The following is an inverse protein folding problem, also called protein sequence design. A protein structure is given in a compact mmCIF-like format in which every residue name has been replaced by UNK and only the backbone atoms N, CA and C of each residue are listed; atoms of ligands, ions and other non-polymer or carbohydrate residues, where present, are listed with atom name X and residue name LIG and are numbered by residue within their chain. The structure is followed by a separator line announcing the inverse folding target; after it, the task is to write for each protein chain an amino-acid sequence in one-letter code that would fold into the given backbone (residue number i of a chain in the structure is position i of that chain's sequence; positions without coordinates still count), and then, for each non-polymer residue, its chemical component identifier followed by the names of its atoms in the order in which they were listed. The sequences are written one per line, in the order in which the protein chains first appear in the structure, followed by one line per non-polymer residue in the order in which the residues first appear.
data_IF_683264634095
#
_entry.id   IF_683264634095
#
_cell.length_a   1.000
_cell.length_b   1.000
_cell.length_c   1.000
_cell.angle_alpha   90.00
_cell.angle_beta   90.00
_cell.angle_gamma   90.00
#
_symmetry.space_group_name_H-M   'P 1'
#
loop_
_entity.id
_entity.type
_entity.pdbx_description
1 polymer ?
#
# COMPACT_ATOMS: atom_id res chain seq x y z
N UNK A 1 29.89 -43.47 -19.05
CA UNK A 1 29.19 -43.07 -17.41
C UNK A 1 27.92 -44.53 -17.54
N UNK A 2 28.31 -44.96 -16.03
CA UNK A 2 27.25 -45.91 -15.69
C UNK A 2 25.60 -45.87 -15.76
N UNK A 3 24.78 -46.37 -16.15
CA UNK A 3 23.44 -46.03 -16.23
C UNK A 3 22.57 -45.63 -14.88
N UNK A 4 23.44 -46.24 -13.69
CA UNK A 4 22.96 -46.07 -12.43
C UNK A 4 23.61 -44.01 -12.49
N UNK A 5 24.43 -43.75 -12.90
CA UNK A 5 25.31 -42.74 -13.06
C UNK A 5 24.62 -41.42 -13.46
N UNK A 6 24.04 -41.85 -14.71
CA UNK A 6 23.30 -40.94 -15.40
C UNK A 6 21.51 -40.61 -14.95
N UNK A 7 21.00 -42.14 -14.26
CA UNK A 7 19.96 -41.69 -13.47
C UNK A 7 19.83 -40.85 -12.01
N UNK A 8 20.94 -41.21 -11.73
CA UNK A 8 21.22 -40.05 -10.93
C UNK A 8 21.40 -38.80 -10.76
N UNK A 9 22.37 -38.64 -12.34
CA UNK A 9 22.12 -36.87 -12.19
C UNK A 9 21.08 -36.61 -12.64
N UNK A 10 20.40 -37.27 -13.25
CA UNK A 10 19.06 -36.82 -14.28
C UNK A 10 17.97 -36.45 -12.65
N UNK A 11 17.93 -37.44 -11.91
CA UNK A 11 17.06 -37.40 -10.73
C UNK A 11 17.75 -35.60 -10.02
N UNK A 12 19.34 -35.51 -10.21
CA UNK A 12 19.49 -34.24 -9.32
C UNK A 12 18.91 -33.48 -10.28
N UNK A 13 19.18 -33.03 -11.44
CA UNK A 13 18.70 -32.14 -12.18
C UNK A 13 17.08 -31.48 -11.92
N UNK A 14 16.15 -32.61 -11.80
CA UNK A 14 14.89 -32.81 -11.89
C UNK A 14 14.39 -31.87 -10.01
N UNK A 15 15.19 -32.49 -9.30
CA UNK A 15 15.14 -31.85 -7.99
C UNK A 15 15.54 -30.53 -7.85
N UNK A 16 16.67 -30.06 -8.27
CA UNK A 16 17.36 -28.60 -8.41
C UNK A 16 16.02 -27.93 -9.31
N UNK A 17 15.75 -28.23 -10.36
CA UNK A 17 14.92 -27.62 -11.06
C UNK A 17 13.64 -27.30 -9.77
N UNK A 18 13.05 -28.33 -9.47
CA UNK A 18 11.50 -28.10 -8.90
C UNK A 18 11.79 -27.06 -7.72
N UNK A 19 13.29 -27.34 -6.90
CA UNK A 19 13.45 -26.42 -5.47
C UNK A 19 13.49 -25.53 -6.32
N UNK A 20 14.65 -24.60 -7.80
CA UNK A 20 14.15 -23.54 -7.87
C UNK A 20 12.69 -23.22 -8.35
N UNK A 21 12.22 -23.87 -8.77
CA UNK A 21 10.52 -23.63 -8.76
C UNK A 21 10.14 -23.25 -7.76
N UNK A 22 10.13 -23.97 -6.81
CA UNK A 22 9.44 -23.50 -5.14
C UNK A 22 9.86 -22.94 -4.97
N UNK A 23 11.60 -22.09 -5.08
CA UNK A 23 11.84 -20.41 -4.28
C UNK A 23 11.36 -19.75 -4.98
N UNK A 24 11.57 -19.91 -6.49
CA UNK A 24 10.82 -18.75 -7.27
C UNK A 24 9.44 -18.40 -6.85
N UNK A 25 8.49 -19.23 -6.80
CA UNK A 25 6.95 -19.30 -6.40
C UNK A 25 6.90 -19.12 -5.19
N UNK A 26 7.66 -18.82 -4.36
CA UNK A 26 7.38 -19.40 -2.82
C UNK A 26 6.51 -18.03 -1.97
N UNK A 27 6.25 -16.79 -2.85
CA UNK A 27 5.76 -15.44 -2.12
C UNK A 27 3.91 -16.02 -2.63
N UNK A 28 4.18 -16.46 -4.22
CA UNK A 28 2.74 -16.71 -4.57
C UNK A 28 1.61 -17.76 -3.77
N UNK A 29 2.57 -18.87 -3.02
CA UNK A 29 1.96 -19.30 -2.06
C UNK A 29 1.80 -19.30 -1.11
N UNK A 30 2.80 -18.37 -0.56
CA UNK A 30 3.08 -18.12 1.09
C UNK A 30 2.04 -17.02 1.54
N UNK A 31 2.27 -15.83 0.19
CA UNK A 31 1.66 -14.20 0.17
C UNK A 31 3.20 -13.55 1.17
N UNK A 32 2.75 -12.19 0.87
CA UNK A 32 3.74 -11.48 1.23
C UNK A 32 3.44 -11.22 2.89
N UNK A 33 4.69 -11.33 3.47
CA UNK A 33 4.88 -10.55 5.10
C UNK A 33 4.32 -9.54 5.36
N UNK A 34 3.39 -9.54 6.40
CA UNK A 34 2.66 -8.45 7.16
C UNK A 34 3.80 -8.09 7.97
N UNK A 35 4.72 -8.85 8.68
CA UNK A 35 5.85 -8.58 9.70
C UNK A 35 6.21 -6.77 9.32
N UNK A 36 6.20 -5.75 10.32
CA UNK A 36 6.87 -4.80 10.44
C UNK A 36 8.69 -5.04 9.59
N UNK A 37 9.10 -3.98 9.03
CA UNK A 37 10.87 -4.27 8.44
C UNK A 37 11.78 -3.93 9.53
N UNK A 38 12.53 -4.36 10.07
CA UNK A 38 13.94 -4.66 10.80
C UNK A 38 14.17 -3.27 10.75
N UNK A 39 13.76 -2.02 10.77
CA UNK A 39 14.90 -0.43 9.90
C UNK A 39 14.66 0.29 10.98
N UNK A 40 14.99 1.27 10.49
CA UNK A 40 15.11 2.81 11.14
C UNK A 40 13.77 3.49 11.50
N UNK A 41 13.45 4.73 12.83
CA UNK A 41 12.20 4.95 12.64
C UNK A 41 13.11 6.49 13.00
N UNK A 42 11.68 7.70 13.21
CA UNK A 42 11.74 8.63 13.59
C UNK A 42 13.07 8.91 14.16
N UNK A 43 13.03 8.32 15.34
CA UNK A 43 13.95 8.50 16.82
C UNK A 43 15.15 8.54 16.17
N UNK A 44 15.78 7.72 15.14
CA UNK A 44 17.03 7.49 15.21
C UNK A 44 17.56 8.52 14.11
N UNK A 45 16.73 9.64 13.30
CA UNK A 45 16.87 11.37 12.85
C UNK A 45 16.78 11.94 13.86
N UNK A 46 16.13 12.04 14.74
CA UNK A 46 15.87 12.93 15.73
C UNK A 46 14.75 13.79 15.28
N UNK A 47 13.45 12.82 14.38
CA UNK A 47 12.55 13.24 13.72
C UNK A 47 11.18 13.37 15.02
N UNK A 48 10.29 14.01 15.35
CA UNK A 48 9.26 14.19 15.89
C UNK A 48 8.05 12.89 15.31
N UNK A 49 7.10 12.66 16.23
CA UNK A 49 6.31 11.96 15.25
C UNK A 49 5.20 12.99 15.32
N UNK A 50 4.32 12.93 14.18
CA UNK A 50 3.09 13.98 13.71
C UNK A 50 1.88 13.69 14.63
N UNK A 51 1.33 13.71 15.00
CA UNK A 51 -0.09 13.75 15.71
C UNK A 51 -0.95 14.52 15.25
N UNK A 52 -2.19 14.51 14.76
CA UNK A 52 -3.08 15.06 14.01
C UNK A 52 -3.93 15.70 14.63
N UNK A 53 -4.28 16.97 14.93
CA UNK A 53 -5.28 17.72 15.45
C UNK A 53 -6.94 17.44 15.68
N UNK A 54 -7.36 16.13 14.70
CA UNK A 54 -8.19 15.55 14.28
C UNK A 54 -8.66 14.11 14.62
N UNK A 55 -9.44 13.61 15.33
CA UNK A 55 -9.96 12.50 15.14
C UNK A 55 -11.46 12.46 14.83
N UNK A 56 -11.42 11.75 13.81
CA UNK A 56 -12.09 12.11 12.80
C UNK A 56 -13.61 10.83 13.55
N UNK A 57 -13.40 9.74 13.94
CA UNK A 57 -14.18 8.82 14.59
C UNK A 57 -14.65 8.44 15.75
N UNK A 58 -13.71 9.72 16.60
CA UNK A 58 -14.24 9.77 18.15
C UNK A 58 -13.33 8.74 19.06
N UNK A 59 -12.92 7.95 18.43
CA UNK A 59 -12.61 6.71 19.02
C UNK A 59 -10.73 7.43 20.38
N UNK A 60 -10.29 8.53 20.29
CA UNK A 60 -9.72 8.99 21.01
C UNK A 60 -8.36 9.08 20.73
N UNK A 61 -7.54 7.95 19.44
CA UNK A 61 -6.67 8.11 18.79
C UNK A 61 -6.36 8.95 17.29
N UNK A 62 -5.97 9.94 17.20
CA UNK A 62 -5.98 10.89 15.94
C UNK A 62 -5.57 10.28 14.76
N UNK A 63 -5.88 11.29 13.49
CA UNK A 63 -6.71 9.84 12.61
C UNK A 63 -5.09 9.68 11.58
N UNK A 64 -4.15 10.46 12.23
CA UNK A 64 -2.85 10.14 11.48
C UNK A 64 -2.45 8.66 12.32
N UNK A 65 -2.40 8.48 13.48
CA UNK A 65 -1.96 7.21 13.71
C UNK A 65 -2.73 6.57 13.56
N UNK A 66 -4.15 6.64 13.68
CA UNK A 66 -5.25 5.49 12.85
C UNK A 66 -5.39 5.42 11.61
N UNK A 67 -4.78 5.63 10.88
CA UNK A 67 -4.16 5.58 9.20
C UNK A 67 -3.00 4.58 9.15
N UNK A 68 -2.78 5.49 10.13
CA UNK A 68 -1.03 3.95 10.03
C UNK A 68 -1.59 2.64 10.52
N UNK A 69 -2.24 2.88 12.35
CA UNK A 69 -2.62 1.86 12.71
C UNK A 69 -3.55 0.47 11.49
N UNK A 70 -4.30 1.31 11.15
CA UNK A 70 -5.49 0.66 10.25
C UNK A 70 -4.87 -0.34 8.98
N UNK A 71 -4.19 0.52 8.34
CA UNK A 71 -2.86 -0.02 7.57
C UNK A 71 -2.32 -0.99 7.75
N UNK A 72 -2.04 -1.56 8.98
CA UNK A 72 -0.99 -2.56 10.07
C UNK A 72 -2.13 -3.40 9.95
N UNK A 73 -3.48 -3.09 10.85
CA UNK A 73 -4.31 -3.99 10.93
C UNK A 73 -4.86 -5.05 9.54
N UNK A 74 -4.86 -4.31 8.44
CA UNK A 74 -5.61 -4.51 7.08
C UNK A 74 -4.86 -5.72 6.38
N UNK A 75 -2.92 -5.25 7.10
CA UNK A 75 -2.35 -6.28 6.27
C UNK A 75 -1.66 -7.36 6.92
N UNK A 76 -1.97 -7.45 8.24
CA UNK A 76 -2.37 -8.65 9.13
C UNK A 76 -3.63 -9.77 8.93
N UNK A 77 -4.09 -9.05 8.47
CA UNK A 77 -5.22 -10.29 7.43
C UNK A 77 -4.70 -10.88 6.31
N UNK A 78 -3.13 -10.59 5.69
CA UNK A 78 -2.77 -11.18 4.86
C UNK A 78 -3.27 -11.55 3.46
N UNK A 79 -4.16 -10.32 2.90
CA UNK A 79 -4.96 -10.30 1.80
C UNK A 79 -4.15 -10.45 0.26
N UNK A 80 -4.33 -11.62 -0.44
CA UNK A 80 -3.83 -12.24 -1.39
C UNK A 80 -4.42 -11.08 -2.61
N UNK A 81 -3.60 -11.17 -3.59
CA UNK A 81 -3.38 -9.89 -4.61
C UNK A 81 -4.68 -10.38 -5.27
N UNK A 82 -5.61 -9.96 -5.66
CA UNK A 82 -6.96 -10.27 -7.30
C UNK A 82 -7.48 -9.26 -7.29
N UNK A 83 -7.12 -8.45 -8.62
CA UNK A 83 -7.95 -7.55 -9.09
C UNK A 83 -9.43 -8.02 -9.60
N UNK A 84 -10.31 -7.66 -8.81
CA UNK A 84 -11.69 -8.15 -8.82
C UNK A 84 -13.03 -6.99 -8.57
N UNK A 85 -13.95 -7.05 -9.45
CA UNK A 85 -14.93 -6.28 -9.15
C UNK A 85 -15.64 -6.76 -8.10
N UNK A 86 -16.38 -6.03 -7.11
CA UNK A 86 -16.91 -6.15 -5.88
C UNK A 86 -18.21 -5.36 -5.82
N UNK A 87 -19.62 -5.99 -6.12
CA UNK A 87 -20.31 -5.78 -6.23
C UNK A 87 -21.43 -4.36 -5.00
N UNK A 88 -20.37 -5.11 -3.73
CA UNK A 88 -20.52 -4.73 -2.42
C UNK A 88 -19.49 -3.31 -2.39
N UNK A 89 -18.55 -3.11 -3.69
CA UNK A 89 -17.40 -2.17 -3.21
C UNK A 89 -16.21 -2.72 -2.78
N UNK A 90 -16.45 -3.09 -1.61
CA UNK A 90 -15.29 -3.63 -0.80
C UNK A 90 -15.04 -5.26 -0.62
N UNK A 91 -13.61 -5.92 -0.97
CA UNK A 91 -13.28 -7.15 -1.12
C UNK A 91 -13.81 -7.71 0.51
N UNK A 92 -14.38 -8.91 0.84
CA UNK A 92 -14.79 -9.44 1.87
C UNK A 92 -14.44 -11.34 1.78
N UNK A 93 -13.71 -11.09 0.42
CA UNK A 93 -13.26 -12.39 0.45
C UNK A 93 -11.54 -13.04 0.70
N UNK A 94 -10.88 -12.18 1.05
CA UNK A 94 -9.89 -12.05 1.70
C UNK A 94 -8.74 -11.95 0.35
N UNK A 95 -9.13 -11.12 -0.69
CA UNK A 95 -7.97 -10.49 -1.89
C UNK A 95 -8.33 -8.91 -1.44
N UNK A 96 -7.04 -8.40 -1.89
CA UNK A 96 -7.13 -6.62 -2.68
C UNK A 96 -5.89 -6.22 -3.39
N UNK A 97 -6.26 -5.09 -3.96
CA UNK A 97 -4.90 -4.08 -4.45
C UNK A 97 -4.62 -3.40 -3.73
N UNK A 98 -3.42 -2.73 -4.29
CA UNK A 98 -3.10 -1.32 -3.84
C UNK A 98 -4.04 -0.56 -3.01
N UNK A 99 -5.07 -0.27 -3.70
CA UNK A 99 -6.16 0.60 -3.49
C UNK A 99 -6.88 0.64 -2.15
N UNK A 100 -6.97 -1.36 -2.05
CA UNK A 100 -7.41 -1.55 -0.46
C UNK A 100 -7.19 -1.15 0.54
N UNK A 101 -5.49 -0.81 0.07
CA UNK A 101 -4.64 -0.92 1.62
C UNK A 101 -5.06 0.21 2.18
N UNK A 102 -5.26 1.42 1.20
CA UNK A 102 -5.39 3.08 1.41
C UNK A 102 -6.95 3.17 1.73
N UNK A 103 -7.78 2.27 1.81
CA UNK A 103 -9.11 2.80 1.36
C UNK A 103 -9.26 2.21 3.26
N UNK A 104 -8.67 0.84 3.73
CA UNK A 104 -8.85 0.43 4.62
C UNK A 104 -8.14 1.08 5.90
N UNK A 105 -7.20 1.85 5.36
CA UNK A 105 -6.27 2.86 6.22
C UNK A 105 -7.44 3.83 6.52
N UNK A 106 -7.50 4.12 5.58
CA UNK A 106 -8.63 5.56 5.75
C UNK A 106 -10.06 5.16 6.05
N UNK A 107 -10.93 4.13 6.63
CA UNK A 107 -11.76 3.37 6.92
C UNK A 107 -11.75 3.54 8.73
N UNK A 108 -10.36 2.97 9.17
CA UNK A 108 -10.29 2.85 10.19
C UNK A 108 -9.82 4.19 11.02
N UNK A 109 -9.81 5.07 10.11
CA UNK A 109 -9.76 6.57 10.78
C UNK A 109 -11.37 7.63 10.48
N UNK A 110 -12.19 6.35 10.20
CA UNK A 110 -13.61 6.86 9.73
C UNK A 110 -13.90 7.50 8.64
N UNK A 111 -12.73 7.39 7.97
CA UNK A 111 -13.24 7.90 6.15
C UNK A 111 -13.76 7.22 5.40
N UNK A 112 -14.85 6.83 4.93
CA UNK A 112 -14.81 5.60 4.06
C UNK A 112 -15.07 6.51 2.68
N UNK A 113 -13.67 6.09 2.08
CA UNK A 113 -13.29 6.24 0.97
C UNK A 113 -14.34 6.20 -0.46
N UNK A 114 -15.17 5.02 -0.45
CA UNK A 114 -16.48 4.59 -1.38
C UNK A 114 -17.86 5.95 -1.39
N UNK A 115 -17.92 6.10 0.00
CA UNK A 115 -18.54 7.38 -0.09
C UNK A 115 -18.32 8.77 -0.46
N UNK A 116 -17.06 9.04 -0.05
CA UNK A 116 -16.41 10.32 -0.22
C UNK A 116 -15.80 10.44 -1.91
N UNK A 117 -15.58 9.39 -2.74
CA UNK A 117 -14.84 9.65 -3.75
C UNK A 117 -15.91 9.77 -4.49
N UNK A 118 -17.14 8.97 -4.30
CA UNK A 118 -18.31 9.54 -5.13
C UNK A 118 -18.91 10.59 -5.20
N UNK A 119 -18.90 11.48 -3.58
CA UNK A 119 -19.69 12.59 -3.71
C UNK A 119 -18.86 13.89 -4.35
N UNK A 120 -17.47 13.34 -4.27
CA UNK A 120 -16.58 14.22 -4.70
C UNK A 120 -16.55 14.19 -6.43
N UNK A 121 -16.68 12.82 -6.97
CA UNK A 121 -17.32 12.69 -8.03
C UNK A 121 -18.68 13.27 -8.79
N UNK A 122 -19.54 13.40 -7.98
CA UNK A 122 -20.66 13.85 -8.35
C UNK A 122 -21.27 15.40 -8.08
N UNK A 123 -19.94 16.08 -7.48
CA UNK A 123 -19.81 17.33 -7.05
C UNK A 123 -18.78 17.72 -8.93
N UNK A 124 -18.00 17.31 -9.40
CA UNK A 124 -16.74 17.85 -10.29
C UNK A 124 -16.42 16.61 -11.46
N UNK A 125 -17.86 15.94 -11.58
CA UNK A 125 -17.68 15.28 -12.78
C UNK A 125 -16.44 15.09 -13.71
N UNK A 126 -16.46 16.29 -14.37
CA UNK A 126 -15.46 17.00 -15.66
C UNK A 126 -14.23 16.88 -15.10
N UNK A 127 -13.79 17.15 -13.65
CA UNK A 127 -12.47 16.45 -13.47
C UNK A 127 -11.99 14.70 -13.60
N UNK A 128 -12.83 14.56 -13.81
CA UNK A 128 -12.37 12.63 -13.69
C UNK A 128 -12.92 12.29 -15.06
N UNK A 129 -11.31 11.51 -15.31
CA UNK A 129 -11.41 10.70 -16.41
C UNK A 129 -12.77 9.35 -16.37
N UNK A 130 -14.19 9.28 -16.32
CA UNK A 130 -15.48 8.72 -15.60
C UNK A 130 -16.15 8.51 -16.90
N UNK A 131 -16.64 7.39 -17.75
CA UNK A 131 -17.74 7.68 -18.29
C UNK A 131 -19.15 7.90 -17.88
N UNK A 132 -19.48 6.93 -16.68
CA UNK A 132 -20.08 6.50 -15.76
C UNK A 132 -19.37 6.45 -14.44
N UNK A 133 -19.88 6.89 -13.43
CA UNK A 133 -19.73 7.01 -11.96
C UNK A 133 -20.38 5.63 -11.66
N UNK A 134 -19.38 4.53 -10.82
CA UNK A 134 -19.88 3.33 -10.33
C UNK A 134 -19.11 3.59 -8.80
N UNK A 135 -19.72 3.76 -7.70
CA UNK A 135 -19.38 4.01 -6.87
C UNK A 135 -18.83 2.59 -5.98
N UNK A 136 -18.91 1.66 -6.38
CA UNK A 136 -18.74 0.22 -6.22
C UNK A 136 -17.52 0.21 -6.83
N UNK A 137 -16.64 1.07 -7.76
CA UNK A 137 -15.19 0.90 -8.22
C UNK A 137 -14.58 2.14 -8.17
N UNK A 138 -15.12 3.15 -8.06
CA UNK A 138 -14.50 4.32 -8.29
C UNK A 138 -13.45 4.44 -7.71
N UNK A 139 -13.58 4.65 -6.07
CA UNK A 139 -12.76 4.92 -5.07
C UNK A 139 -11.53 3.61 -5.13
N UNK A 140 -11.81 2.52 -6.18
CA UNK A 140 -10.72 1.84 -6.10
C UNK A 140 -9.68 1.87 -7.26
N UNK A 141 -9.94 2.78 -8.24
CA UNK A 141 -8.91 3.74 -8.98
C UNK A 141 -7.57 4.77 -8.83
N UNK A 142 -6.57 4.03 -9.16
CA UNK A 142 -5.88 4.94 -8.83
C UNK A 142 -5.81 6.74 -9.22
N UNK A 143 -6.36 6.23 -10.85
CA UNK A 143 -6.70 7.55 -11.28
C UNK A 143 -7.39 8.77 -10.86
N UNK A 144 -8.54 7.57 -9.69
CA UNK A 144 -9.88 8.76 -8.75
C UNK A 144 -9.35 9.28 -8.09
N UNK A 145 -8.61 8.33 -7.52
CA UNK A 145 -7.53 9.04 -5.93
C UNK A 145 -7.32 9.87 -5.92
N UNK A 146 -6.24 9.92 -6.98
CA UNK A 146 -5.11 11.23 -7.87
C UNK A 146 -6.00 12.14 -7.63
N UNK A 147 -7.23 12.59 -8.21
CA UNK A 147 -7.98 13.52 -8.44
C UNK A 147 -8.50 13.92 -6.94
N UNK A 148 -9.51 13.03 -6.31
CA UNK A 148 -9.83 12.77 -4.81
C UNK A 148 -8.78 13.73 -3.61
N UNK A 149 -7.71 12.98 -3.77
CA UNK A 149 -7.11 13.67 -2.73
C UNK A 149 -6.49 14.62 -3.31
N UNK A 150 -6.26 15.24 -4.28
CA UNK A 150 -5.85 16.85 -4.65
C UNK A 150 -6.80 17.60 -4.55
N UNK A 151 -8.19 16.85 -4.08
CA UNK A 151 -9.43 18.29 -3.92
C UNK A 151 -9.06 18.49 -2.22
N UNK A 152 -9.04 17.29 -1.71
CA UNK A 152 -9.26 17.01 -0.01
C UNK A 152 -8.39 17.39 0.72
N UNK A 153 -6.82 16.32 0.57
CA UNK A 153 -5.64 16.25 0.97
C UNK A 153 -4.88 17.20 1.76
N UNK A 154 -4.12 17.79 2.38
CA UNK A 154 -3.11 18.17 2.51
C UNK A 154 -1.47 17.86 1.74
N UNK A 155 -1.62 18.60 0.30
CA UNK A 155 0.01 18.58 -0.29
C UNK A 155 0.62 18.32 0.08
N UNK A 156 1.85 17.70 -0.02
CA UNK A 156 3.43 17.74 0.99
C UNK A 156 4.51 17.30 -0.35
N UNK A 157 5.44 17.63 0.16
CA UNK A 157 6.72 17.64 -0.83
C UNK A 157 6.72 16.01 -1.31
N UNK A 158 7.03 16.23 -2.75
CA UNK A 158 7.62 14.72 -3.20
C UNK A 158 8.98 14.59 -3.43
N UNK A 159 9.85 15.83 -2.58
CA UNK A 159 11.23 15.10 -2.48
C UNK A 159 11.67 14.35 -1.29
N UNK A 160 11.90 12.81 -1.77
CA UNK A 160 11.75 11.89 -0.75
C UNK A 160 13.18 12.41 0.33
N UNK A 161 13.91 12.94 0.42
CA UNK A 161 15.18 13.38 0.53
C UNK A 161 14.78 14.85 2.05
N UNK A 162 13.70 15.02 1.52
CA UNK A 162 13.17 15.93 2.78
C UNK A 162 12.31 15.34 3.96
N UNK A 163 13.00 14.40 4.64
CA UNK A 163 12.77 13.09 5.05
C UNK A 163 11.63 14.09 6.26
N UNK A 164 11.88 14.32 7.33
CA UNK A 164 11.41 15.12 8.11
C UNK A 164 9.06 15.18 7.79
N UNK A 165 9.40 15.81 6.52
CA UNK A 165 8.13 15.88 5.99
C UNK A 165 7.09 14.44 5.59
N UNK A 166 7.70 13.44 5.67
CA UNK A 166 7.65 12.09 5.27
C UNK A 166 6.74 11.08 6.66
N UNK A 167 5.80 11.01 6.65
CA UNK A 167 5.57 10.89 8.10
C UNK A 167 4.13 9.49 7.93
N UNK A 168 4.42 8.59 9.06
CA UNK A 168 3.97 7.03 8.70
C UNK A 168 2.45 7.66 8.97
N UNK A 169 1.95 6.69 8.36
CA UNK A 169 0.51 7.50 7.76
C UNK A 169 -0.25 8.59 6.51
N UNK A 170 0.90 8.67 6.25
CA UNK A 170 0.93 9.89 5.18
C UNK A 170 0.55 9.05 3.57
N UNK A 171 -0.24 9.82 2.47
CA UNK A 171 -0.43 8.87 1.39
C UNK A 171 0.58 9.17 0.29
N UNK A 172 0.98 8.10 -0.89
CA UNK A 172 1.95 8.05 -1.23
C UNK A 172 1.13 7.73 -2.58
N UNK A 173 0.97 8.57 -3.46
CA UNK A 173 0.81 8.41 -4.92
C UNK A 173 1.66 8.26 -6.20
N UNK A 174 1.84 6.90 -7.10
CA UNK A 174 2.55 6.70 -8.24
C UNK A 174 1.83 6.69 -9.42
N UNK A 175 2.16 6.82 -10.72
CA UNK A 175 1.56 6.64 -11.91
C UNK A 175 0.19 5.68 -11.84
N UNK A 176 0.36 4.43 -11.47
CA UNK A 176 -0.28 3.47 -11.54
C UNK A 176 -0.59 2.50 -10.02
N UNK A 177 -0.16 3.17 -9.08
CA UNK A 177 0.10 2.56 -7.77
C UNK A 177 0.06 3.72 -6.49
N UNK A 178 -0.31 2.80 -5.36
CA UNK A 178 -0.54 3.95 -4.34
C UNK A 178 -0.36 2.91 -3.45
N UNK A 179 -0.02 3.56 -2.18
CA UNK A 179 0.50 3.29 -0.55
C UNK A 179 0.12 4.00 0.53
N UNK A 180 0.61 3.93 1.49
CA UNK A 180 0.70 4.30 2.74
C UNK A 180 2.28 4.47 3.45
N UNK A 181 2.64 5.63 3.53
CA UNK A 181 3.75 5.69 4.15
C UNK A 181 3.56 5.28 5.40
N UNK A 182 4.94 4.80 5.71
CA UNK A 182 5.85 3.90 6.69
C UNK A 182 6.18 4.97 7.97
N UNK A 183 6.19 4.35 9.12
CA UNK A 183 7.10 4.88 9.81
C UNK A 183 8.45 4.42 10.19
N UNK A 184 8.86 3.49 9.32
CA UNK A 184 10.10 2.80 9.33
C UNK A 184 11.08 3.43 7.90
N UNK A 185 11.60 4.11 8.54
CA UNK A 185 13.20 4.31 7.36
C UNK A 185 14.32 3.52 7.18
N UNK A 186 15.01 4.01 5.91
CA UNK A 186 16.60 3.19 5.28
C UNK A 186 16.97 4.04 6.01
N UNK A 187 18.47 3.66 5.82
CA UNK A 187 19.63 4.24 6.25
C UNK A 187 20.07 5.57 6.10
N UNK A 188 19.26 6.23 4.60
CA UNK A 188 19.23 7.21 4.32
C UNK A 188 17.95 8.23 4.82
N UNK A 189 17.30 7.48 5.92
CA UNK A 189 16.00 8.46 6.12
C UNK A 189 15.05 8.54 5.54
N UNK A 190 15.30 7.96 4.43
CA UNK A 190 13.82 7.76 3.88
C UNK A 190 13.02 6.45 3.84
N UNK A 191 11.50 6.92 4.17
CA UNK A 191 10.64 6.47 4.31
C UNK A 191 10.31 5.20 3.70
N UNK A 192 9.91 3.61 4.29
CA UNK A 192 8.90 2.78 3.43
C UNK A 192 7.93 2.97 3.11
N UNK A 193 7.19 2.27 2.36
CA UNK A 193 5.78 2.07 2.04
C UNK A 193 5.08 1.16 2.17
N UNK A 194 3.90 0.96 2.57
CA UNK A 194 3.39 -0.04 3.02
C UNK A 194 1.99 0.17 1.94
N UNK A 195 2.13 -1.57 0.91
CA UNK A 195 1.58 -1.30 0.04
C UNK A 195 1.24 -2.77 -0.19
N UNK A 196 0.03 -2.99 -1.53
CA UNK A 196 -0.13 -4.29 -2.24
C UNK A 196 -0.23 -4.43 -3.72
N UNK A 197 0.97 -4.65 -4.39
CA UNK A 197 1.56 -4.79 -6.10
C UNK A 197 1.11 -5.99 -6.52
N UNK A 198 1.57 -7.10 -6.34
CA UNK A 198 1.60 -8.00 -6.71
C UNK A 198 1.35 -9.39 -5.97
N UNK A 199 0.88 -10.75 -6.69
CA UNK A 199 1.25 -12.05 -5.92
C UNK A 199 2.68 -12.35 -5.51
N UNK A 200 3.53 -11.96 -5.88
CA UNK A 200 5.34 -12.20 -6.01
C UNK A 200 5.62 -11.52 -5.24
N UNK A 201 5.18 -10.46 -4.48
CA UNK A 201 5.47 -9.24 -3.52
C UNK A 201 6.12 -10.43 -2.34
N UNK A 202 7.01 -9.74 -1.74
CA UNK A 202 7.44 -10.22 -0.94
C UNK A 202 7.50 -9.91 0.89
N UNK A 203 7.24 -8.82 0.54
CA UNK A 203 6.08 -7.85 2.33
C UNK A 203 5.26 -6.98 1.87
N UNK A 204 4.66 -6.44 2.61
CA UNK A 204 3.36 -5.37 2.25
C UNK A 204 4.17 -4.05 2.44
N UNK A 205 5.37 -4.00 3.13
CA UNK A 205 6.08 -2.76 3.65
C UNK A 205 7.38 -2.92 2.43
N UNK A 206 7.86 -2.27 1.93
CA UNK A 206 9.08 -2.33 1.02
C UNK A 206 9.59 -0.70 0.76
N UNK A 207 11.09 -0.90 0.73
CA UNK A 207 11.63 0.43 0.54
C UNK A 207 11.49 0.62 -0.92
N UNK A 208 11.08 1.36 -1.60
CA UNK A 208 10.21 1.63 -3.16
C UNK A 208 10.93 3.06 -3.54
N UNK A 209 10.98 3.73 -2.76
CA UNK A 209 10.39 5.44 -3.07
C UNK A 209 12.11 6.31 -3.52
N UNK A 210 13.47 5.69 -3.21
CA UNK A 210 14.53 5.22 -3.88
C UNK A 210 14.84 4.91 -5.58
N UNK A 211 13.70 3.82 -5.32
CA UNK A 211 13.90 2.68 -6.30
C UNK A 211 12.60 2.91 -8.38
N UNK A 212 12.08 4.53 -7.59
CA UNK A 212 10.99 4.37 -8.44
C UNK A 212 11.05 5.92 -9.27
N UNK A 213 10.71 6.57 -10.33
CA UNK A 213 10.80 7.60 -10.81
C UNK A 213 9.56 8.07 -11.32
N UNK A 214 8.39 7.21 -10.97
CA UNK A 214 7.08 7.66 -11.26
C UNK A 214 6.07 8.09 -10.27
N UNK A 215 7.11 8.82 -8.93
CA UNK A 215 5.88 9.47 -7.99
C UNK A 215 5.41 10.90 -8.43
N UNK A 216 4.29 10.92 -8.27
CA UNK A 216 3.40 11.32 -8.32
C UNK A 216 2.82 12.54 -7.68
N UNK A 217 2.61 12.34 -6.37
CA UNK A 217 2.13 12.81 -4.93
C UNK A 217 2.35 12.43 -3.52
N UNK A 218 2.18 12.83 -2.60
CA UNK A 218 2.48 12.78 -1.35
C UNK A 218 1.55 13.75 -0.73
N UNK A 219 0.53 12.92 0.14
CA UNK A 219 -0.44 13.78 1.04
C UNK A 219 -0.86 13.60 2.42
N UNK A 220 -0.84 14.61 2.80
CA UNK A 220 -1.80 14.13 4.49
C UNK A 220 -2.91 14.05 4.87
N UNK A 221 -3.68 13.53 5.30
CA UNK A 221 -5.40 13.82 5.19
C UNK A 221 -5.69 14.86 6.62
N UNK A 222 -4.85 15.28 7.62
CA UNK A 222 -5.56 16.29 8.50
C UNK A 222 -4.02 16.26 9.48
N UNK A 223 -3.81 17.61 10.08
CA UNK A 223 -2.93 18.07 10.69
C UNK A 223 -3.32 18.84 12.30
#
# INVERSE_FOLDING_TARGET
MSKKRVFLAAAAVIFLSAACSLWHFRHYFIGPSSAPVDARSNADFNIEDIHSSVDKDGDGIDDQTDILQGTREYISTHPKYKSEYYYTGYPDDGYGVCTDVVANAMRSAGYDLMELVNEDIMADLQEYDIEKPDINIDFRRVKNLKVYFKHTAIPLTTDIYDIDEWQGGDIVIFDKHIGIVSDKRNENGVAYVIHHNSPFQAAYEEDILEKRDDLVAHYRVSQ
#
